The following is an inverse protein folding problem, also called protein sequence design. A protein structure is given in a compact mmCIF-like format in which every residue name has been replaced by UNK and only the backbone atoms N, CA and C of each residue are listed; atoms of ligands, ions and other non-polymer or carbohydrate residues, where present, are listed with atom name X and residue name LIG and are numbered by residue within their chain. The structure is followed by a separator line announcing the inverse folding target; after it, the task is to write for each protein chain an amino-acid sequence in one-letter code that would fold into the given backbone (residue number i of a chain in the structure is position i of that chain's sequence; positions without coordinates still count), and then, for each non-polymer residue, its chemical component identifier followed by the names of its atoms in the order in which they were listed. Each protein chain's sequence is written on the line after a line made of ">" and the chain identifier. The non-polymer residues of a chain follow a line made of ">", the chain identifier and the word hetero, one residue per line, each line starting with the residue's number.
data_IF_786191939430
#
_entry.id   IF_786191939430
#
_cell.length_a   1.000
_cell.length_b   1.000
_cell.length_c   1.000
_cell.angle_alpha   90.00
_cell.angle_beta   90.00
_cell.angle_gamma   90.00
#
_symmetry.space_group_name_H-M   'P 1'
#
loop_
_entity.id
_entity.type
_entity.pdbx_description
1 polymer ?
#
# COMPACT_ATOMS: atom_id res chain seq x y z
N UNK A 1 -63.35 11.72 -19.12
CA UNK A 1 -62.05 10.88 -19.35
C UNK A 1 -60.78 11.72 -20.50
N UNK A 2 -60.89 12.39 -21.18
CA UNK A 2 -59.98 13.14 -21.99
C UNK A 2 -59.14 13.83 -21.18
N UNK A 3 -59.40 14.72 -20.20
CA UNK A 3 -58.49 15.46 -19.06
C UNK A 3 -58.04 14.38 -18.31
N UNK A 4 -58.47 13.55 -17.56
CA UNK A 4 -57.85 12.47 -17.06
C UNK A 4 -56.55 12.15 -17.82
N UNK A 5 -56.89 10.93 -18.59
CA UNK A 5 -56.31 11.02 -19.70
C UNK A 5 -54.75 11.44 -19.87
N UNK A 6 -55.10 12.92 -20.16
CA UNK A 6 -53.99 13.65 -20.57
C UNK A 6 -53.17 13.70 -19.43
N UNK A 7 -53.21 14.10 -18.41
CA UNK A 7 -52.52 14.59 -16.90
C UNK A 7 -52.32 12.96 -16.61
N UNK A 8 -52.34 12.23 -16.62
CA UNK A 8 -51.86 10.64 -16.40
C UNK A 8 -50.61 10.25 -17.63
N UNK A 9 -50.97 10.59 -18.75
CA UNK A 9 -49.41 10.65 -19.80
C UNK A 9 -48.92 11.72 -19.95
N UNK A 10 -49.12 13.18 -19.42
CA UNK A 10 -48.04 14.28 -18.50
C UNK A 10 -47.15 13.66 -17.53
N UNK A 11 -48.12 12.99 -16.62
CA UNK A 11 -47.09 12.90 -15.44
C UNK A 11 -46.47 11.55 -15.82
N UNK A 12 -46.73 10.69 -16.48
CA UNK A 12 -45.67 9.48 -16.92
C UNK A 12 -44.56 10.26 -18.03
N UNK A 13 -44.61 10.86 -18.47
CA UNK A 13 -44.13 11.42 -19.20
C UNK A 13 -42.66 12.26 -18.27
N UNK A 14 -43.10 13.17 -17.32
CA UNK A 14 -42.83 13.66 -16.82
C UNK A 14 -42.03 12.75 -15.95
N UNK A 15 -42.46 11.51 -15.21
CA UNK A 15 -41.78 10.35 -14.54
C UNK A 15 -40.57 9.73 -15.31
N UNK A 16 -40.91 9.84 -16.81
CA UNK A 16 -40.01 8.99 -18.02
C UNK A 16 -38.84 9.69 -18.13
N UNK A 17 -39.10 11.11 -18.14
CA UNK A 17 -37.74 12.46 -18.15
C UNK A 17 -37.14 12.46 -17.11
N UNK A 18 -37.94 12.57 -15.75
CA UNK A 18 -37.37 12.98 -14.46
C UNK A 18 -37.31 11.78 -13.59
N UNK A 19 -37.90 10.84 -13.61
CA UNK A 19 -37.31 9.89 -12.50
C UNK A 19 -36.62 8.72 -12.76
N UNK A 20 -35.84 9.10 -13.82
CA UNK A 20 -34.39 8.47 -14.16
C UNK A 20 -33.25 9.17 -13.40
N UNK A 21 -33.41 10.66 -13.13
CA UNK A 21 -32.66 11.45 -12.43
C UNK A 21 -32.59 11.09 -10.81
N UNK A 22 -33.64 10.69 -10.43
CA UNK A 22 -33.47 10.18 -9.09
C UNK A 22 -33.10 8.84 -8.58
N UNK A 23 -32.58 8.37 -9.75
CA UNK A 23 -31.90 6.84 -9.08
C UNK A 23 -30.52 7.32 -8.73
N UNK A 24 -30.17 7.47 -7.04
CA UNK A 24 -29.78 7.63 -6.33
C UNK A 24 -28.24 8.05 -6.82
N UNK A 25 -27.81 9.33 -6.10
CA UNK A 25 -26.15 9.55 -6.11
C UNK A 25 -25.50 8.59 -5.33
N UNK A 26 -25.71 7.31 -5.21
CA UNK A 26 -24.94 6.54 -4.45
C UNK A 26 -24.68 5.04 -5.76
N UNK A 27 -25.78 4.67 -6.77
CA UNK A 27 -26.21 4.17 -8.09
C UNK A 27 -25.69 4.52 -9.03
N UNK A 28 -25.61 5.83 -9.29
CA UNK A 28 -25.17 6.48 -10.74
C UNK A 28 -26.66 6.38 -11.61
N UNK A 29 -26.85 7.04 -12.54
CA UNK A 29 -27.88 7.22 -13.27
C UNK A 29 -27.83 6.04 -14.30
N UNK A 30 -28.50 5.26 -14.65
CA UNK A 30 -28.82 4.41 -15.48
C UNK A 30 -28.62 4.36 -16.81
N UNK A 31 -28.84 5.58 -17.52
CA UNK A 31 -28.41 5.67 -18.78
C UNK A 31 -26.81 5.79 -18.75
N UNK A 32 -26.30 6.80 -18.16
CA UNK A 32 -24.28 6.35 -17.86
C UNK A 32 -24.18 4.95 -17.95
N UNK A 33 -24.60 4.21 -17.15
CA UNK A 33 -24.53 2.97 -16.61
C UNK A 33 -24.97 2.07 -17.66
N UNK A 34 -25.59 2.12 -18.96
CA UNK A 34 -25.86 1.80 -20.02
C UNK A 34 -24.43 1.93 -21.02
N UNK A 35 -24.36 3.16 -20.79
CA UNK A 35 -22.83 3.32 -21.75
C UNK A 35 -22.15 2.99 -21.47
N UNK A 36 -21.76 2.78 -20.21
CA UNK A 36 -20.23 2.48 -19.64
C UNK A 36 -20.22 1.14 -20.02
N UNK A 37 -21.70 0.26 -19.85
CA UNK A 37 -21.73 -1.10 -20.14
C UNK A 37 -21.45 -1.53 -21.28
N UNK A 38 -22.00 -0.81 -22.50
CA UNK A 38 -21.63 -0.96 -23.70
C UNK A 38 -19.84 -1.02 -24.54
N UNK A 39 -19.76 0.43 -23.86
CA UNK A 39 -18.54 0.68 -24.49
C UNK A 39 -17.25 -0.38 -23.45
N UNK A 40 -17.27 -0.57 -22.72
CA UNK A 40 -16.53 -1.35 -21.62
C UNK A 40 -16.29 -3.09 -22.45
N UNK A 41 -17.40 -3.44 -23.01
CA UNK A 41 -17.68 -4.53 -24.16
C UNK A 41 -17.20 -3.93 -24.67
N UNK A 42 -17.38 -3.36 -25.81
CA UNK A 42 -16.22 -3.37 -27.04
C UNK A 42 -14.76 -3.08 -26.89
N UNK A 43 -14.52 -1.94 -25.92
CA UNK A 43 -13.15 -1.99 -25.34
C UNK A 43 -12.38 -3.19 -24.86
N UNK A 44 -13.05 -4.38 -24.38
CA UNK A 44 -12.79 -5.79 -23.70
C UNK A 44 -12.38 -6.38 -24.53
N UNK A 45 -13.30 -6.47 -25.00
CA UNK A 45 -13.37 -6.97 -26.56
C UNK A 45 -11.83 -6.63 -27.53
N UNK A 46 -11.72 -5.58 -28.20
CA UNK A 46 -10.85 -4.96 -28.60
C UNK A 46 -9.20 -5.24 -27.92
N UNK A 47 -8.91 -5.14 -26.64
CA UNK A 47 -7.60 -5.17 -25.99
C UNK A 47 -7.54 -6.17 -25.11
N UNK A 48 -8.48 -6.75 -24.55
CA UNK A 48 -8.85 -8.05 -23.95
C UNK A 48 -9.27 -9.36 -23.89
N UNK A 49 -9.70 -9.74 -25.79
CA UNK A 49 -10.62 -10.81 -26.10
C UNK A 49 -9.62 -11.96 -25.50
N UNK A 50 -8.52 -11.98 -25.76
CA UNK A 50 -7.59 -13.35 -25.16
C UNK A 50 -7.68 -13.63 -23.25
N UNK A 51 -8.04 -12.78 -22.59
CA UNK A 51 -8.51 -13.03 -20.82
C UNK A 51 -9.72 -13.70 -20.99
N UNK A 52 -10.18 -14.09 -19.97
CA UNK A 52 -11.39 -15.02 -19.59
C UNK A 52 -11.61 -13.95 -18.04
N UNK A 53 -12.45 -13.11 -18.22
CA UNK A 53 -12.62 -12.27 -17.89
C UNK A 53 -14.34 -11.88 -17.09
N UNK A 54 -14.18 -11.69 -15.68
CA UNK A 54 -15.24 -11.34 -14.74
C UNK A 54 -15.77 -9.91 -14.82
N UNK A 55 -17.02 -9.33 -14.94
CA UNK A 55 -17.08 -7.70 -15.78
C UNK A 55 -17.83 -7.56 -14.30
N UNK A 56 -17.73 -6.57 -13.26
CA UNK A 56 -18.34 -5.91 -12.65
C UNK A 56 -18.53 -4.17 -12.73
N UNK A 57 -19.53 -3.81 -12.82
CA UNK A 57 -19.78 -2.34 -12.88
C UNK A 57 -20.64 -1.71 -11.47
N UNK A 58 -19.21 -0.66 -11.38
CA UNK A 58 -19.82 0.26 -10.04
C UNK A 58 -19.49 1.75 -10.29
N UNK A 59 -20.50 2.11 -9.14
CA UNK A 59 -20.09 3.66 -9.50
C UNK A 59 -19.34 4.43 -7.96
N UNK A 60 -18.82 5.58 -7.97
CA UNK A 60 -18.16 6.02 -7.40
C UNK A 60 -18.16 7.37 -6.96
N UNK A 61 -19.27 7.66 -5.95
CA UNK A 61 -19.63 8.97 -6.01
C UNK A 61 -19.18 9.79 -5.52
N UNK A 62 -17.69 9.60 -5.07
CA UNK A 62 -16.59 10.69 -4.20
C UNK A 62 -15.85 11.57 -5.32
N UNK A 63 -15.46 10.32 -6.70
CA UNK A 63 -14.87 10.90 -8.15
C UNK A 63 -15.56 11.12 -9.33
N UNK A 64 -17.29 10.74 -8.80
CA UNK A 64 -18.52 10.68 -9.98
C UNK A 64 -18.07 10.66 -11.17
N UNK A 65 -17.67 9.31 -10.69
CA UNK A 65 -17.21 8.13 -12.11
C UNK A 65 -17.73 7.04 -12.14
N UNK A 66 -18.17 6.38 -13.28
CA UNK A 66 -18.45 4.84 -13.38
C UNK A 66 -16.56 3.74 -13.07
N UNK A 67 -16.66 2.88 -12.37
CA UNK A 67 -15.80 2.18 -12.28
C UNK A 67 -16.04 0.60 -13.14
N UNK A 68 -15.17 -0.09 -14.16
CA UNK A 68 -15.69 -1.34 -14.30
C UNK A 68 -14.33 -2.38 -14.28
N UNK A 69 -14.37 -3.28 -12.75
CA UNK A 69 -13.57 -4.22 -12.40
C UNK A 69 -13.76 -5.03 -13.27
N UNK A 70 -12.65 -5.74 -13.89
CA UNK A 70 -12.45 -6.97 -14.48
C UNK A 70 -11.73 -7.76 -13.36
N UNK A 71 -11.69 -8.88 -13.41
CA UNK A 71 -10.90 -9.88 -12.94
C UNK A 71 -11.20 -11.60 -13.77
N UNK A 72 -10.11 -12.23 -13.56
CA UNK A 72 -9.98 -13.84 -13.62
C UNK A 72 -10.61 -14.53 -12.66
N UNK A 73 -11.14 -15.79 -12.94
CA UNK A 73 -12.00 -16.68 -11.77
C UNK A 73 -11.21 -17.67 -11.49
N UNK A 74 -10.19 -17.83 -12.41
CA UNK A 74 -9.27 -18.60 -12.11
C UNK A 74 -7.35 -18.25 -12.02
N UNK A 75 -7.78 -17.23 -11.91
CA UNK A 75 -6.37 -16.47 -11.78
C UNK A 75 -6.08 -15.41 -11.11
N UNK A 76 -5.75 -15.21 -9.66
CA UNK A 76 -6.03 -14.79 -8.46
C UNK A 76 -5.54 -13.30 -8.30
N UNK A 77 -4.67 -13.17 -9.26
CA UNK A 77 -3.43 -12.06 -9.51
C UNK A 77 -3.86 -11.39 -10.43
N UNK A 78 -5.12 -11.90 -11.32
CA UNK A 78 -5.27 -11.03 -12.16
C UNK A 78 -6.59 -10.42 -12.19
N UNK A 79 -6.55 -9.12 -11.96
CA UNK A 79 -7.81 -8.15 -11.75
C UNK A 79 -7.34 -6.54 -11.90
N UNK A 80 -8.44 -5.48 -12.94
CA UNK A 80 -7.35 -3.75 -12.85
C UNK A 80 -9.33 -4.29 -12.80
N UNK A 81 -9.10 -2.49 -13.08
CA UNK A 81 -10.29 -1.46 -13.16
C UNK A 81 -10.12 -0.30 -14.38
N UNK A 82 -11.45 -0.07 -15.04
CA UNK A 82 -11.39 0.65 -16.10
C UNK A 82 -12.23 1.97 -15.67
N UNK A 83 -11.79 2.86 -15.76
CA UNK A 83 -12.44 4.24 -15.69
C UNK A 83 -13.04 4.83 -16.53
N UNK A 84 -14.36 4.66 -16.13
CA UNK A 84 -14.99 5.63 -16.91
C UNK A 84 -16.03 6.82 -16.25
N UNK A 85 -16.03 8.21 -17.24
CA UNK A 85 -16.93 9.06 -17.09
C UNK A 85 -18.41 8.73 -17.02
N UNK A 86 -19.04 9.97 -16.73
CA UNK A 86 -20.38 10.12 -16.64
C UNK A 86 -21.15 9.66 -18.24
N UNK A 87 -20.53 10.04 -18.93
CA UNK A 87 -20.61 9.81 -20.43
C UNK A 87 -20.18 8.61 -21.30
N UNK A 88 -20.07 7.76 -20.29
CA UNK A 88 -19.58 6.16 -21.10
C UNK A 88 -18.24 6.74 -21.23
N UNK A 89 -16.98 7.81 -21.46
CA UNK A 89 -15.65 7.44 -21.91
C UNK A 89 -14.94 6.80 -21.17
N UNK A 90 -13.59 6.59 -21.77
CA UNK A 90 -12.70 5.77 -20.77
C UNK A 90 -11.94 6.80 -20.89
N UNK A 91 -11.86 6.80 -18.93
CA UNK A 91 -10.83 7.82 -18.24
C UNK A 91 -9.82 6.95 -18.18
N UNK A 92 -9.15 6.03 -17.33
CA UNK A 92 -8.47 5.27 -16.95
C UNK A 92 -8.19 3.92 -17.57
N UNK A 93 -6.88 3.21 -17.77
CA UNK A 93 -7.06 2.00 -17.81
C UNK A 93 -5.78 1.55 -17.06
N UNK A 94 -6.23 0.62 -15.63
CA UNK A 94 -5.46 0.38 -15.12
C UNK A 94 -4.61 -1.39 -14.95
N UNK A 95 -5.14 -2.12 -16.38
CA UNK A 95 -4.09 -3.29 -16.92
C UNK A 95 -2.39 -2.70 -16.38
N UNK A 96 -2.08 -2.22 -16.83
CA UNK A 96 -0.73 -1.94 -17.21
C UNK A 96 -0.19 -1.76 -15.46
N UNK A 97 -0.24 -0.85 -14.82
CA UNK A 97 0.03 -0.95 -13.48
C UNK A 97 -0.50 -2.04 -12.47
N UNK A 98 -1.66 -2.60 -12.78
CA UNK A 98 -1.99 -4.07 -11.98
C UNK A 98 -1.45 -5.02 -12.45
N UNK A 99 -1.33 -5.63 -13.42
CA UNK A 99 -0.77 -6.31 -14.08
C UNK A 99 0.71 -6.61 -14.76
N UNK A 100 1.08 -5.67 -15.57
CA UNK A 100 2.46 -5.05 -16.45
C UNK A 100 3.26 -5.25 -15.23
N UNK A 101 3.23 -3.80 -14.47
CA UNK A 101 3.59 -4.01 -13.34
C UNK A 101 4.02 -4.68 -11.89
N UNK A 102 3.10 -5.83 -12.06
CA UNK A 102 2.86 -6.78 -10.87
C UNK A 102 2.73 -6.07 -9.57
N UNK A 103 2.20 -4.89 -9.67
CA UNK A 103 1.23 -4.82 -8.26
C UNK A 103 0.16 -5.26 -7.32
N UNK A 104 -0.54 -5.92 -8.43
CA UNK A 104 -1.34 -7.02 -7.86
C UNK A 104 -0.35 -8.30 -7.19
N UNK A 105 0.14 -8.52 -7.87
CA UNK A 105 1.01 -9.98 -7.28
C UNK A 105 1.88 -9.65 -5.55
N UNK A 106 2.11 -8.19 -5.88
CA UNK A 106 3.37 -7.27 -4.66
C UNK A 106 2.26 -7.08 -3.47
N UNK A 107 0.86 -6.74 -3.69
CA UNK A 107 -0.51 -6.51 -3.02
C UNK A 107 -0.41 -7.83 -2.19
N UNK A 108 -0.60 -8.79 -2.82
CA UNK A 108 -0.78 -10.43 -2.45
C UNK A 108 0.49 -10.56 -1.49
N UNK A 109 1.57 -10.54 -2.12
CA UNK A 109 2.70 -10.79 -1.42
C UNK A 109 2.85 -10.01 -0.06
N UNK A 110 2.36 -8.61 -0.23
CA UNK A 110 2.49 -8.12 0.99
C UNK A 110 1.64 -8.41 1.86
N UNK A 111 0.16 -8.52 1.62
CA UNK A 111 -0.96 -9.42 2.66
C UNK A 111 -0.43 -10.48 3.62
N UNK A 112 0.45 -11.68 2.72
CA UNK A 112 1.04 -13.08 3.25
C UNK A 112 1.89 -12.25 4.23
N UNK A 113 2.88 -11.45 3.54
CA UNK A 113 4.43 -11.25 4.26
C UNK A 113 3.76 -10.66 5.68
N UNK A 114 2.94 -9.60 5.68
CA UNK A 114 2.37 -9.15 6.81
C UNK A 114 1.75 -9.50 7.79
N UNK A 115 0.92 -10.73 7.44
CA UNK A 115 0.33 -11.69 8.27
C UNK A 115 1.49 -12.89 9.05
N UNK A 116 2.46 -13.02 8.68
CA UNK A 116 2.81 -14.09 9.04
C UNK A 116 4.15 -13.25 10.15
N UNK A 117 4.67 -12.02 9.62
CA UNK A 117 5.30 -10.59 10.44
C UNK A 117 4.35 -10.31 11.51
N UNK A 118 3.28 -10.29 12.06
CA UNK A 118 2.29 -9.58 12.66
C UNK A 118 2.21 -11.11 13.71
N UNK A 119 2.00 -12.37 13.82
CA UNK A 119 2.53 -13.40 14.59
C UNK A 119 3.21 -13.22 15.19
N UNK A 120 4.52 -13.17 14.65
CA UNK A 120 5.91 -12.98 15.25
C UNK A 120 5.93 -11.70 16.09
N UNK A 121 5.93 -10.83 15.68
CA UNK A 121 5.96 -9.25 16.41
C UNK A 121 5.00 -9.61 17.26
N UNK A 122 3.57 -10.09 17.26
CA UNK A 122 2.79 -10.46 18.87
C UNK A 122 3.48 -11.24 19.82
N UNK A 123 4.40 -12.31 19.50
CA UNK A 123 4.76 -13.02 20.63
C UNK A 123 6.22 -12.49 20.69
N UNK A 124 6.69 -11.67 20.28
CA UNK A 124 8.06 -10.46 20.63
C UNK A 124 7.33 -9.44 22.10
N UNK A 125 6.37 -9.61 22.36
CA UNK A 125 5.95 -8.73 23.59
C UNK A 125 6.36 -9.07 24.77
N UNK A 126 6.59 -11.14 24.44
CA UNK A 126 6.50 -11.57 25.75
C UNK A 126 8.14 -11.51 25.74
N UNK A 127 9.27 -11.61 24.70
CA UNK A 127 10.71 -11.36 25.09
C UNK A 127 11.23 -10.64 26.08
N UNK A 128 11.91 -11.11 27.11
CA UNK A 128 13.13 -10.64 28.01
C UNK A 128 13.43 -8.60 27.76
N UNK A 129 13.04 -8.88 26.35
CA UNK A 129 14.23 -7.83 26.33
C UNK A 129 13.06 -6.61 25.83
N UNK A 130 11.73 -7.13 25.51
CA UNK A 130 10.65 -5.89 25.24
C UNK A 130 9.65 -6.04 26.58
N UNK A 131 10.02 -7.00 27.38
CA UNK A 131 8.81 -7.28 28.50
C UNK A 131 8.52 -5.61 29.41
N UNK A 132 9.73 -5.13 29.28
CA UNK A 132 9.41 -3.69 30.19
C UNK A 132 9.81 -2.58 29.75
N UNK A 133 8.65 -2.61 28.60
CA UNK A 133 8.21 -1.66 27.47
C UNK A 133 6.90 -0.95 28.04
N UNK A 134 6.57 0.60 27.98
CA UNK A 134 5.98 1.76 28.00
C UNK A 134 4.71 1.19 26.82
N UNK A 135 5.51 1.39 25.58
CA UNK A 135 4.95 0.97 24.13
C UNK A 135 6.20 0.55 23.27
N UNK A 136 5.22 -0.12 22.41
CA UNK A 136 6.19 -1.37 21.71
C UNK A 136 4.93 -1.20 20.30
N UNK A 137 5.48 -0.89 19.20
CA UNK A 137 5.03 -0.75 17.83
C UNK A 137 5.96 -1.23 16.75
N UNK A 138 4.94 -2.28 16.41
CA UNK A 138 5.79 -2.71 15.09
C UNK A 138 5.06 -3.11 13.50
N UNK A 139 5.69 -2.86 12.61
CA UNK A 139 4.83 -3.39 11.10
C UNK A 139 6.28 -3.90 10.25
N UNK A 140 5.36 -4.56 9.36
CA UNK A 140 6.34 -4.84 8.17
C UNK A 140 6.07 -4.63 6.72
N UNK A 141 6.37 -4.31 6.07
CA UNK A 141 5.67 -4.03 4.38
C UNK A 141 6.72 -4.80 3.83
N UNK A 142 6.67 -4.56 2.29
CA UNK A 142 7.13 -5.12 0.97
C UNK A 142 7.56 -3.78 0.16
N UNK A 143 8.53 -3.28 0.17
CA UNK A 143 9.11 -2.38 -0.83
C UNK A 143 9.15 -2.62 -2.01
N UNK A 144 8.09 -1.85 -3.11
CA UNK A 144 8.19 -1.95 -4.43
C UNK A 144 9.46 -0.60 -5.23
N UNK A 145 10.23 -1.50 -6.10
CA UNK A 145 11.34 -0.74 -6.84
C UNK A 145 11.17 0.54 -7.73
N UNK A 146 9.27 -0.46 -8.18
CA UNK A 146 9.29 0.99 -9.26
C UNK A 146 8.56 2.26 -9.00
N UNK A 147 7.86 2.15 -7.68
CA UNK A 147 6.60 3.04 -7.46
C UNK A 147 6.58 3.33 -6.11
N UNK A 148 7.56 4.17 -5.34
CA UNK A 148 7.39 4.47 -4.08
C UNK A 148 7.75 6.10 -3.93
N UNK A 149 6.56 6.96 -3.88
CA UNK A 149 6.64 8.14 -4.09
C UNK A 149 6.88 8.58 -2.40
N UNK A 150 6.90 7.23 -1.72
CA UNK A 150 7.29 7.61 -0.39
C UNK A 150 8.41 6.87 0.14
N UNK A 151 9.76 6.66 -0.79
CA UNK A 151 10.82 6.53 -0.41
C UNK A 151 11.78 7.56 -0.57
N UNK A 152 12.00 8.55 0.53
CA UNK A 152 12.58 9.75 0.24
C UNK A 152 13.80 9.43 -0.90
N UNK A 153 13.88 10.34 -1.99
CA UNK A 153 15.26 10.55 -2.89
C UNK A 153 17.14 10.63 -2.24
N UNK A 154 16.11 10.33 -0.80
CA UNK A 154 18.00 10.00 -0.14
C UNK A 154 18.67 8.93 0.22
N UNK A 155 17.22 7.61 -0.35
CA UNK A 155 18.34 6.57 -0.24
C UNK A 155 18.76 6.03 -1.60
N UNK A 156 19.68 6.61 -2.57
CA UNK A 156 19.52 7.16 -3.80
C UNK A 156 19.51 5.29 -3.78
N UNK A 157 20.73 4.64 -2.76
CA UNK A 157 20.51 3.07 -2.83
C UNK A 157 19.26 2.55 -3.05
N UNK A 158 18.67 2.19 -3.77
CA UNK A 158 17.50 1.42 -4.14
C UNK A 158 18.11 -0.50 -4.49
N UNK A 159 19.09 -0.66 -3.65
CA UNK A 159 19.68 -1.99 -3.70
C UNK A 159 18.44 -3.26 -3.40
N UNK A 160 17.68 -2.53 -2.12
CA UNK A 160 16.63 -3.16 -1.67
C UNK A 160 15.13 -2.48 -2.31
N UNK A 161 14.18 -3.88 -2.49
CA UNK A 161 12.88 -3.72 -3.35
C UNK A 161 12.88 -4.44 -4.48
N UNK A 162 11.28 -5.03 -4.11
CA UNK A 162 10.79 -5.89 -5.33
C UNK A 162 10.46 -5.35 -6.53
N UNK A 163 10.87 -5.99 -7.71
CA UNK A 163 10.39 -5.22 -8.93
C UNK A 163 9.60 -6.23 -9.17
N UNK A 164 8.30 -5.82 -9.39
CA UNK A 164 7.19 -6.04 -9.66
C UNK A 164 6.64 -6.81 -11.31
N UNK A 165 7.48 -6.22 -12.33
CA UNK A 165 7.68 -6.34 -14.08
C UNK A 165 8.68 -7.70 -14.02
N UNK A 166 9.00 -8.40 -13.32
CA UNK A 166 9.74 -9.53 -12.51
C UNK A 166 8.88 -10.69 -12.23
N UNK A 167 7.52 -10.48 -11.70
CA UNK A 167 6.78 -11.20 -10.86
C UNK A 167 5.02 -12.07 -11.74
N UNK A 168 5.31 -13.12 -11.45
CA UNK A 168 4.37 -14.24 -12.67
C UNK A 168 3.26 -13.82 -11.81
N UNK A 169 1.45 -13.99 -12.32
CA UNK A 169 0.70 -14.23 -12.04
C UNK A 169 0.35 -15.55 -11.08
N UNK A 170 -0.20 -15.26 -9.90
CA UNK A 170 -0.88 -16.57 -9.36
C UNK A 170 -0.05 -17.70 -9.12
N UNK A 171 1.58 -17.33 -9.16
CA UNK A 171 2.97 -17.99 -8.63
C UNK A 171 2.92 -18.07 -7.15
N UNK A 172 3.25 -18.96 -6.37
CA UNK A 172 3.90 -18.81 -5.10
C UNK A 172 5.12 -18.67 -5.03
N UNK A 173 5.61 -17.42 -4.40
CA UNK A 173 7.10 -17.21 -4.02
C UNK A 173 7.05 -17.31 -2.36
N UNK A 174 8.28 -17.76 -2.25
CA UNK A 174 9.39 -18.03 -0.74
C UNK A 174 9.24 -16.38 0.03
N UNK A 175 8.59 -16.24 0.82
CA UNK A 175 8.53 -15.10 2.07
C UNK A 175 9.28 -14.85 2.53
N UNK A 176 10.69 -15.78 2.80
CA UNK A 176 11.83 -15.35 3.34
C UNK A 176 13.10 -14.92 2.33
N UNK A 177 12.76 -15.25 0.94
CA UNK A 177 13.17 -14.30 -0.38
C UNK A 177 12.78 -13.18 -0.59
N UNK A 178 11.25 -12.85 -0.52
CA UNK A 178 10.96 -11.84 -0.81
C UNK A 178 11.11 -11.07 0.25
N UNK A 179 10.84 -10.87 1.43
CA UNK A 179 11.42 -10.30 2.46
C UNK A 179 13.06 -10.29 1.78
N UNK A 180 14.15 -10.89 2.18
CA UNK A 180 15.24 -10.64 1.81
C UNK A 180 15.62 -9.45 0.40
N UNK A 181 14.62 -9.70 -0.67
CA UNK A 181 14.36 -8.60 -1.70
C UNK A 181 14.41 -7.46 -1.49
N UNK A 182 13.39 -7.22 -0.27
CA UNK A 182 12.62 -6.02 -0.30
C UNK A 182 11.69 -5.63 1.06
N UNK A 183 11.82 -6.52 1.71
CA UNK A 183 11.39 -6.57 3.27
C UNK A 183 11.49 -5.47 4.19
N UNK A 184 10.99 -4.58 4.69
CA UNK A 184 11.26 -3.47 5.64
C UNK A 184 10.85 -3.54 6.83
N UNK A 185 10.87 -3.98 8.14
CA UNK A 185 10.60 -3.77 9.69
C UNK A 185 10.65 -2.50 9.68
N UNK A 186 9.43 -1.97 10.39
CA UNK A 186 9.81 -0.84 11.49
C UNK A 186 9.19 -1.20 12.78
N UNK A 187 9.89 -0.78 14.12
CA UNK A 187 10.10 -0.48 15.23
C UNK A 187 10.27 0.81 15.72
N UNK A 188 9.08 0.81 16.71
CA UNK A 188 9.32 1.94 17.54
C UNK A 188 8.78 1.68 19.15
N UNK A 189 9.91 2.05 19.75
CA UNK A 189 10.05 1.65 20.95
C UNK A 189 9.96 2.40 22.51
N UNK A 190 9.30 2.10 23.39
CA UNK A 190 9.63 3.18 24.28
C UNK A 190 10.10 2.23 25.80
N UNK A 191 10.95 2.37 26.51
CA UNK A 191 11.32 1.35 27.58
C UNK A 191 10.91 2.02 28.80
N UNK A 192 10.70 1.46 29.86
CA UNK A 192 9.96 2.02 31.45
C UNK A 192 10.90 2.11 32.16
N UNK A 193 12.45 1.60 32.18
CA UNK A 193 13.37 2.23 32.70
C UNK A 193 14.45 3.22 32.05
N UNK A 194 13.54 3.67 30.78
CA UNK A 194 14.36 5.11 30.12
C UNK A 194 15.67 4.80 29.73
N UNK A 195 15.94 3.23 29.53
CA UNK A 195 16.73 3.54 28.67
C UNK A 195 17.47 3.88 26.95
N UNK A 196 17.82 5.02 26.74
CA UNK A 196 17.85 5.33 25.51
C UNK A 196 19.43 5.06 24.58
N UNK A 197 20.26 4.29 24.99
CA UNK A 197 21.89 4.13 24.96
C UNK A 197 21.28 3.43 23.54
N UNK A 198 22.22 3.65 22.53
CA UNK A 198 22.50 3.14 21.61
C UNK A 198 22.99 1.66 21.36
N UNK A 199 23.70 0.67 22.91
CA UNK A 199 23.88 0.13 23.08
C UNK A 199 22.54 -1.23 23.46
N UNK A 200 21.56 0.07 23.89
CA UNK A 200 20.25 -0.69 23.78
C UNK A 200 19.76 -1.04 22.50
N UNK A 201 19.47 -0.08 21.32
CA UNK A 201 18.95 -0.04 20.09
C UNK A 201 19.47 -1.78 19.76
N UNK A 202 21.21 -0.77 19.43
CA UNK A 202 21.91 -2.32 19.04
C UNK A 202 21.69 -3.87 19.59
N UNK A 203 21.13 -4.20 20.49
CA UNK A 203 20.22 -5.40 21.11
C UNK A 203 19.27 -5.37 20.30
N UNK A 204 18.25 -4.59 20.40
CA UNK A 204 17.08 -4.67 19.98
C UNK A 204 16.89 -4.94 17.76
N UNK A 205 18.11 -4.57 17.21
CA UNK A 205 18.06 -4.44 16.27
C UNK A 205 18.63 -6.17 16.29
N UNK A 206 19.23 -6.59 16.73
CA UNK A 206 20.01 -8.17 16.90
C UNK A 206 18.71 -9.46 17.43
N UNK A 207 18.06 -8.57 18.50
CA UNK A 207 16.90 -9.66 18.87
C UNK A 207 15.72 -9.71 17.60
N UNK A 208 15.56 -8.82 17.01
CA UNK A 208 14.35 -8.65 16.01
C UNK A 208 15.35 -9.68 14.88
N UNK A 209 17.08 -8.95 14.44
CA UNK A 209 17.03 -10.00 13.35
C UNK A 209 17.26 -11.48 13.81
N UNK A 210 17.47 -11.58 14.80
CA UNK A 210 17.36 -13.16 15.27
C UNK A 210 16.26 -13.89 15.20
N UNK A 211 15.18 -12.98 15.73
CA UNK A 211 13.92 -14.06 15.53
C UNK A 211 13.37 -14.03 14.11
N UNK A 212 13.66 -13.14 13.41
CA UNK A 212 12.76 -13.15 12.31
C UNK A 212 13.65 -14.44 11.18
N UNK A 213 15.38 -14.43 11.27
CA UNK A 213 16.14 -15.32 10.95
C UNK A 213 15.52 -16.94 11.28
N UNK A 214 14.90 -16.89 13.04
CA UNK A 214 15.12 -18.64 13.32
C UNK A 214 13.22 -18.78 12.80
N UNK A 215 12.71 -17.42 12.35
CA UNK A 215 11.43 -17.90 11.97
C UNK A 215 11.17 -18.39 10.10
N UNK A 216 12.69 -17.88 9.50
CA UNK A 216 12.91 -18.09 7.80
C UNK A 216 11.82 -16.74 7.51
N UNK A 217 11.93 -15.70 7.80
CA UNK A 217 11.56 -14.39 7.40
C UNK A 217 12.07 -13.37 7.58
N UNK A 218 13.01 -13.29 5.93
CA UNK A 218 13.76 -12.11 5.68
C UNK A 218 13.68 -10.71 5.51
N UNK A 219 14.03 -9.82 5.91
CA UNK A 219 13.95 -8.33 5.19
C UNK A 219 15.40 -7.78 4.88
N UNK A 220 15.08 -6.69 4.40
CA UNK A 220 16.43 -6.03 3.44
C UNK A 220 16.88 -4.58 4.41
N UNK A 221 15.28 -3.91 5.04
CA UNK A 221 16.20 -2.98 6.10
C UNK A 221 14.92 -2.91 7.41
N UNK A 222 15.86 -2.14 8.19
CA UNK A 222 15.22 -2.23 9.55
C UNK A 222 15.03 -0.07 9.92
N UNK A 223 13.81 0.30 10.39
CA UNK A 223 13.95 1.68 10.94
C UNK A 223 13.60 1.23 12.35
N UNK A 224 14.40 1.88 13.19
CA UNK A 224 13.82 2.17 14.63
C UNK A 224 14.03 3.65 15.21
N UNK A 225 13.04 3.34 16.15
CA UNK A 225 12.24 4.72 16.88
C UNK A 225 12.67 4.04 18.51
N UNK A 226 13.78 4.73 18.54
CA UNK A 226 13.28 4.98 20.62
C UNK A 226 12.93 6.64 21.76
N UNK A 227 11.79 5.76 22.00
CA UNK A 227 11.32 7.32 22.51
C UNK A 227 11.94 7.27 24.07
N UNK A 228 11.68 8.64 24.29
CA UNK A 228 12.41 9.04 26.04
C UNK A 228 11.14 9.20 26.67
N UNK A 229 11.32 9.34 28.33
CA UNK A 229 9.83 9.27 28.70
C UNK A 229 8.96 9.90 28.63
N UNK A 230 9.16 11.39 27.81
CA UNK A 230 8.53 12.24 27.88
C UNK A 230 7.40 12.26 26.05
N UNK A 231 7.71 10.61 25.35
CA UNK A 231 6.95 10.17 24.43
C UNK A 231 7.73 10.81 22.98
N UNK A 232 8.55 11.91 23.17
CA UNK A 232 9.64 12.42 22.19
C UNK A 232 10.57 11.09 21.65
N UNK A 233 11.03 11.56 20.03
CA UNK A 233 12.02 10.52 19.52
C UNK A 233 13.72 11.03 20.85
N UNK A 234 13.99 9.89 21.01
CA UNK A 234 15.47 10.16 21.70
C UNK A 234 16.47 10.27 20.24
N UNK A 235 16.08 9.12 19.56
CA UNK A 235 16.75 8.67 18.26
C UNK A 235 15.46 8.09 17.46
N UNK A 236 16.05 8.41 16.14
CA UNK A 236 15.60 7.09 14.95
C UNK A 236 16.65 7.43 13.78
N UNK A 237 16.23 5.93 13.25
CA UNK A 237 16.98 5.80 11.81
C UNK A 237 15.94 5.30 11.23
N UNK A 238 16.24 5.05 9.97
CA UNK A 238 15.75 4.74 8.35
C UNK A 238 16.44 4.00 7.87
N UNK A 239 15.62 3.08 7.36
CA UNK A 239 16.19 2.15 6.41
C UNK A 239 17.71 1.65 6.42
N UNK A 240 17.90 0.84 8.00
CA UNK A 240 19.46 0.18 8.28
C UNK A 240 19.52 -0.88 7.49
N UNK A 241 20.38 -1.71 6.77
CA UNK A 241 20.56 -2.65 6.37
C UNK A 241 20.68 -3.61 6.92
N UNK A 242 20.10 -4.76 6.33
CA UNK A 242 19.92 -6.28 7.09
C UNK A 242 21.72 -6.22 7.58
N UNK A 243 22.31 -6.42 6.31
CA UNK A 243 24.06 -6.93 6.27
C UNK A 243 24.82 -5.81 7.51
N UNK A 244 24.51 -4.93 7.72
CA UNK A 244 24.94 -4.26 8.59
C UNK A 244 24.91 -4.33 10.80
N UNK A 245 23.66 -5.30 10.33
CA UNK A 245 23.47 -5.23 12.04
C UNK A 245 24.48 -6.09 12.81
N UNK A 246 25.02 -7.49 12.18
CA UNK A 246 25.98 -8.33 12.93
C UNK A 246 27.34 -7.40 12.76
N UNK A 247 27.46 -6.42 12.70
CA UNK A 247 28.86 -6.07 12.45
C UNK A 247 29.27 -5.47 13.69
N UNK A 248 30.58 -5.42 13.63
CA UNK A 248 31.93 -4.68 15.14
C UNK A 248 31.48 -3.87 15.15
N UNK A 249 31.43 -2.74 14.10
CA UNK A 249 31.55 -1.63 15.19
C UNK A 249 29.61 -0.74 14.42
N UNK A 250 28.94 -1.74 14.84
CA UNK A 250 27.08 -1.68 14.72
C UNK A 250 26.69 -0.18 15.17
N UNK A 251 27.09 0.09 16.23
CA UNK A 251 27.31 1.75 17.19
C UNK A 251 27.57 2.91 16.02
N UNK A 252 28.20 2.70 15.62
CA UNK A 252 29.10 3.81 14.62
C UNK A 252 28.17 4.02 13.85
N UNK A 253 27.73 3.15 12.72
CA UNK A 253 26.84 2.80 11.62
C UNK A 253 25.29 3.36 12.11
N UNK A 254 24.86 2.63 13.81
CA UNK A 254 23.16 3.62 13.89
C UNK A 254 23.80 5.06 13.79
N UNK A 255 24.89 5.54 14.41
CA UNK A 255 25.09 6.80 14.83
C UNK A 255 24.98 8.11 12.73
N UNK A 256 25.54 6.84 12.31
CA UNK A 256 25.79 7.73 10.81
C UNK A 256 24.54 8.19 10.33
N UNK A 257 23.29 6.47 10.60
CA UNK A 257 22.32 6.36 10.20
C UNK A 257 21.31 7.43 10.82
N UNK A 258 21.46 8.01 11.71
CA UNK A 258 20.47 8.90 12.68
C UNK A 258 20.63 10.14 11.93
N UNK A 259 22.40 10.32 12.01
CA UNK A 259 22.50 11.57 11.58
C UNK A 259 22.37 11.97 9.75
N UNK A 260 22.36 10.44 9.11
CA UNK A 260 21.38 10.49 7.77
C UNK A 260 20.17 11.15 7.63
N UNK A 261 19.22 10.25 8.37
CA UNK A 261 17.68 10.59 9.00
C UNK A 261 17.75 11.77 8.93
N UNK A 262 18.32 12.36 10.04
CA UNK A 262 17.88 13.75 10.27
C UNK A 262 18.38 14.57 9.30
N UNK A 263 19.52 14.57 8.18
CA UNK A 263 19.42 15.35 7.67
C UNK A 263 18.34 15.41 6.82
N UNK A 264 17.90 14.43 6.01
CA UNK A 264 16.54 14.16 5.17
C UNK A 264 15.50 14.74 6.12
N UNK A 265 15.14 14.56 7.20
CA UNK A 265 13.45 15.23 7.12
C UNK A 265 13.96 16.85 7.52
N UNK A 266 15.15 17.45 7.72
CA UNK A 266 15.61 18.78 7.76
C UNK A 266 15.11 19.39 6.30
N UNK A 267 15.36 18.46 5.33
CA UNK A 267 15.71 19.07 4.35
C UNK A 267 14.10 18.96 3.42
N UNK A 268 13.64 18.21 3.73
CA UNK A 268 12.09 18.15 3.77
C UNK A 268 11.51 19.38 4.15
N UNK A 269 11.53 19.27 5.52
CA UNK A 269 10.64 20.61 5.95
C UNK A 269 11.25 21.91 5.72
N UNK A 270 12.45 21.81 5.43
CA UNK A 270 12.77 23.18 4.81
C UNK A 270 12.39 23.62 3.18
N UNK A 271 12.09 22.45 2.55
CA UNK A 271 11.37 22.35 1.44
C UNK A 271 9.66 22.69 1.41
N UNK A 272 9.33 21.97 2.18
CA UNK A 272 7.74 22.70 2.69
C UNK A 272 7.56 23.30 3.16
N UNK A 273 8.29 24.17 3.90
CA UNK A 273 8.22 25.56 4.33
C UNK A 273 8.02 26.55 2.88
N UNK A 274 9.33 26.51 2.62
CA UNK A 274 9.51 27.23 1.15
C UNK A 274 7.89 27.64 0.19
N UNK A 275 7.49 26.03 -0.05
CA UNK A 275 5.83 25.70 -0.80
C UNK A 275 4.81 26.64 -0.43
N UNK A 276 4.96 26.94 1.39
CA UNK A 276 3.58 27.43 1.97
C UNK A 276 4.24 28.97 1.73
N UNK A 277 5.27 29.41 1.16
CA UNK A 277 5.55 31.35 1.35
C UNK A 277 5.12 31.31 -0.25
N UNK A 278 5.24 30.79 -1.07
CA UNK A 278 4.86 31.31 -2.69
C UNK A 278 3.31 31.23 -2.34
#
# INVERSE_FOLDING_TARGET
>A
MKKAVKIITTVIAIFLILGPLEVNAFVGNPVSRYLVDRNSDIYIEEHYSDLDLVKEIGFEVTKNRYYVKLKSETIKDLYFTLDYSLTGQLINDLYENNITEGWNVIMRLQEDYRNETDIIFEALKDNPLFKETDSFFTSAYLMNKIDDEHMPAVFEDRSGGIDGTTLELDKEYDLEQMGAMGGVIDIAVQFLDGDESYEHGAKVLQEIKTTLDEANIGFYYINLAIFNEEGNYAYRFDFFPYSEIDSDNLIEKINASISTTQKYYDEINARTLKVKED
#
